data_IF_569944197080
#
_entry.id   IF_569944197080
#
_cell.length_a   1.000
_cell.length_b   1.000
_cell.length_c   1.000
_cell.angle_alpha   90.00
_cell.angle_beta   90.00
_cell.angle_gamma   90.00
#
_symmetry.space_group_name_H-M   'P 1'
#
loop_
_entity.id
_entity.type
_entity.pdbx_description
1 polymer ?
#
# COMPACT_ATOMS: atom_id res chain seq x y z
N UNK A 1 17.56 14.19 -3.43
CA UNK A 1 16.86 14.21 -4.70
C UNK A 1 17.06 12.72 -5.33
N UNK A 2 18.45 12.33 -5.71
CA UNK A 2 18.54 11.56 -6.85
C UNK A 2 18.19 10.05 -5.24
N UNK A 3 18.71 10.03 -4.27
CA UNK A 3 19.01 8.65 -3.39
C UNK A 3 17.20 8.80 -2.76
N UNK A 4 16.65 9.69 -2.67
CA UNK A 4 15.29 10.17 -1.81
C UNK A 4 14.46 9.73 -3.07
N UNK A 5 14.60 9.90 -4.24
CA UNK A 5 13.63 9.26 -5.33
C UNK A 5 13.61 7.49 -5.33
N UNK A 6 15.06 7.12 -5.44
CA UNK A 6 15.28 5.76 -5.80
C UNK A 6 14.66 4.85 -4.56
N UNK A 7 14.69 5.53 -3.40
CA UNK A 7 14.17 5.09 -2.03
C UNK A 7 13.10 4.73 -2.16
N UNK A 8 12.36 6.02 -2.70
CA UNK A 8 10.90 6.06 -2.98
C UNK A 8 10.24 4.83 -3.74
N UNK A 9 11.07 4.58 -5.25
CA UNK A 9 10.47 3.90 -5.98
C UNK A 9 10.73 2.33 -5.66
N UNK A 10 11.93 1.65 -5.05
CA UNK A 10 12.05 0.80 -4.33
C UNK A 10 10.86 0.41 -3.41
N UNK A 11 10.64 1.17 -2.36
CA UNK A 11 9.74 0.97 -1.69
C UNK A 11 8.01 0.60 -2.07
N UNK A 12 7.71 1.66 -3.49
CA UNK A 12 6.59 1.91 -3.72
C UNK A 12 6.59 0.66 -4.69
N UNK A 13 7.64 0.20 -5.29
CA UNK A 13 7.71 -1.40 -5.85
C UNK A 13 7.11 -2.63 -5.18
N UNK A 14 7.80 -2.30 -3.92
CA UNK A 14 8.03 -3.57 -3.06
C UNK A 14 6.03 -3.45 -2.69
N UNK A 15 6.02 -2.44 -1.87
CA UNK A 15 4.50 -1.98 -1.51
C UNK A 15 3.30 -2.64 -2.78
N UNK A 16 3.27 -2.16 -3.71
CA UNK A 16 2.40 -2.56 -5.01
C UNK A 16 2.93 -3.57 -5.33
N UNK A 17 3.89 -4.45 -5.16
CA UNK A 17 4.00 -5.75 -5.64
C UNK A 17 3.19 -6.72 -4.20
N UNK A 18 3.46 -6.66 -2.96
CA UNK A 18 2.39 -7.58 -1.68
C UNK A 18 1.41 -6.90 -2.25
N UNK A 19 1.16 -5.52 -2.16
CA UNK A 19 -0.48 -5.41 -2.01
C UNK A 19 -1.54 -6.10 -3.56
N UNK A 20 -0.75 -6.42 -4.65
CA UNK A 20 -0.80 -6.93 -6.05
C UNK A 20 -1.07 -8.51 -5.80
N UNK A 21 -0.02 -9.29 -4.97
CA UNK A 21 0.15 -10.10 -4.79
C UNK A 21 -0.54 -10.91 -3.82
N UNK A 22 -1.55 -10.16 -3.21
CA UNK A 22 -2.61 -10.62 -2.43
C UNK A 22 -4.03 -10.26 -2.47
N UNK A 23 -4.11 -9.14 -3.55
CA UNK A 23 -5.13 -8.33 -4.45
C UNK A 23 -5.15 -9.61 -5.27
N UNK A 24 -4.52 -9.97 -6.31
CA UNK A 24 -5.41 -10.81 -7.37
C UNK A 24 -5.77 -12.29 -6.94
N UNK A 25 -5.42 -12.67 -5.93
CA UNK A 25 -5.56 -14.34 -5.44
C UNK A 25 -7.16 -14.11 -5.03
N UNK A 26 -7.11 -12.70 -4.46
CA UNK A 26 -8.41 -11.84 -3.85
C UNK A 26 -9.66 -11.73 -5.27
N UNK A 27 -9.23 -11.07 -6.03
CA UNK A 27 -10.39 -10.83 -6.68
C UNK A 27 -10.79 -12.61 -7.70
N UNK A 28 -9.62 -13.47 -8.38
CA UNK A 28 -9.67 -14.84 -8.40
C UNK A 28 -10.31 -15.42 -7.47
N UNK A 29 -10.73 -15.17 -6.35
CA UNK A 29 -11.64 -15.93 -5.08
C UNK A 29 -10.75 -17.41 -5.17
N UNK A 30 -9.18 -17.86 -4.60
CA UNK A 30 -8.69 -17.95 -4.79
C UNK A 30 -9.03 -19.18 -3.66
N UNK A 31 -8.84 -20.61 -3.56
CA UNK A 31 -9.66 -21.44 -2.36
C UNK A 31 -8.11 -21.00 -1.11
N UNK A 32 -7.44 -20.43 -1.52
CA UNK A 32 -6.14 -20.18 -0.04
C UNK A 32 -6.91 -18.92 0.59
N UNK A 33 -7.52 -17.77 -0.74
CA UNK A 33 -8.04 -16.98 0.08
C UNK A 33 -9.22 -16.77 0.65
N UNK A 34 -9.91 -17.95 -0.04
CA UNK A 34 -11.88 -18.28 0.70
C UNK A 34 -11.09 -18.45 2.10
N UNK A 35 -10.48 -19.60 1.95
CA UNK A 35 -10.11 -20.08 3.57
C UNK A 35 -9.67 -19.31 4.20
N UNK A 36 -8.94 -18.00 4.17
CA UNK A 36 -7.84 -17.00 5.11
C UNK A 36 -9.48 -16.26 5.50
N UNK A 37 -10.16 -15.82 4.57
CA UNK A 37 -11.02 -15.03 4.88
C UNK A 37 -12.77 -15.39 5.68
N UNK A 38 -12.45 -16.89 5.67
CA UNK A 38 -13.55 -17.77 6.23
C UNK A 38 -13.15 -18.18 8.26
N UNK A 39 -11.99 -18.18 8.35
CA UNK A 39 -11.36 -18.56 9.24
C UNK A 39 -11.07 -17.22 10.41
N UNK A 40 -11.22 -16.04 9.48
CA UNK A 40 -11.87 -15.30 10.10
C UNK A 40 -13.28 -14.75 10.08
N UNK A 41 -13.61 -15.32 9.76
CA UNK A 41 -15.68 -15.15 9.78
C UNK A 41 -16.10 -14.19 8.81
N UNK A 42 -15.18 -13.87 7.88
CA UNK A 42 -16.21 -13.12 6.91
C UNK A 42 -16.74 -14.11 5.63
N UNK A 43 -17.89 -12.94 4.94
CA UNK A 43 -18.38 -13.61 3.81
C UNK A 43 -17.81 -13.60 2.41
N UNK A 44 -17.48 -14.75 1.41
CA UNK A 44 -17.15 -14.88 0.50
C UNK A 44 -17.17 -13.56 -0.44
N UNK A 45 -18.56 -13.00 -0.33
CA UNK A 45 -18.54 -11.74 -1.38
C UNK A 45 -17.77 -9.66 -1.49
N UNK A 46 -17.10 -10.38 -0.12
CA UNK A 46 -16.16 -9.63 0.18
C UNK A 46 -14.80 -9.07 -0.66
N UNK A 47 -14.23 -10.78 -0.26
CA UNK A 47 -12.88 -11.37 -0.77
C UNK A 47 -12.83 -10.42 -2.14
N UNK A 48 -13.64 -10.65 -3.93
CA UNK A 48 -12.82 -9.81 -4.73
C UNK A 48 -13.10 -8.30 -4.44
N UNK A 49 -13.92 -7.55 -3.80
CA UNK A 49 -14.10 -6.43 -3.71
C UNK A 49 -13.13 -5.62 -2.74
N UNK A 50 -12.21 -6.69 -2.11
CA UNK A 50 -11.31 -6.14 -1.64
C UNK A 50 -10.33 -6.37 -2.49
N UNK A 51 -10.08 -7.59 -3.32
CA UNK A 51 -9.08 -7.50 -4.18
C UNK A 51 -9.10 -6.70 -5.11
N UNK A 52 -10.21 -6.13 -5.86
CA UNK A 52 -10.08 -5.18 -6.59
C UNK A 52 -9.18 -4.18 -6.02
N UNK A 53 -9.66 -3.66 -5.06
CA UNK A 53 -9.43 -1.84 -4.13
C UNK A 53 -8.01 -2.21 -3.84
N UNK A 54 -7.42 -3.10 -3.09
CA UNK A 54 -5.80 -3.43 -3.30
C UNK A 54 -5.23 -3.19 -4.92
N UNK A 55 -5.85 -3.78 -5.82
CA UNK A 55 -5.01 -3.55 -7.13
C UNK A 55 -5.40 -2.71 -7.86
N UNK A 56 -6.24 -1.77 -7.43
CA UNK A 56 -6.71 -0.23 -7.74
C UNK A 56 -5.96 0.50 -7.23
N UNK A 57 -5.52 0.51 -5.99
CA UNK A 57 -4.44 1.62 -4.96
C UNK A 57 -3.33 1.04 -5.46
N UNK A 58 -2.73 0.00 -5.69
CA UNK A 58 -1.23 0.23 -6.02
C UNK A 58 -1.11 -0.06 -7.66
N UNK A 59 -1.86 0.27 -8.70
CA UNK A 59 -1.80 1.21 -10.01
C UNK A 59 -1.87 2.54 -9.42
N UNK A 60 -2.58 3.07 -8.93
CA UNK A 60 -2.56 4.56 -8.30
C UNK A 60 -1.80 5.24 -8.02
N UNK A 61 -0.83 4.00 -6.85
CA UNK A 61 0.33 4.34 -6.34
C UNK A 61 1.75 4.71 -7.27
N UNK A 62 1.58 3.72 -8.30
CA UNK A 62 2.53 3.65 -9.33
C UNK A 62 2.70 4.43 -10.32
N UNK A 63 1.60 4.78 -10.92
CA UNK A 63 1.15 5.92 -11.67
C UNK A 63 1.75 7.14 -11.37
N UNK A 64 2.13 8.21 -12.02
CA UNK A 64 2.46 9.37 -11.66
C UNK A 64 1.30 10.45 -12.52
N UNK A 65 1.89 11.97 -11.54
CA UNK A 65 0.58 12.87 -12.33
C UNK A 65 -0.73 12.89 -11.48
N UNK A 66 -1.16 12.20 -10.55
CA UNK A 66 -1.94 12.16 -9.63
C UNK A 66 -2.05 12.26 -8.54
N UNK A 67 -1.52 13.32 -7.71
CA UNK A 67 -1.44 13.72 -6.50
C UNK A 67 -2.50 13.01 -5.36
N UNK A 68 -3.73 13.63 -5.51
CA UNK A 68 -4.77 13.54 -4.58
C UNK A 68 -4.93 12.30 -4.61
N UNK A 69 -5.31 11.56 -6.19
CA UNK A 69 -5.64 10.00 -5.72
C UNK A 69 -4.44 9.15 -5.59
N UNK A 70 -3.02 9.54 -5.12
CA UNK A 70 -2.65 8.26 -4.54
C UNK A 70 -2.63 8.98 -3.12
N UNK A 71 -2.84 10.13 -2.31
CA UNK A 71 -3.49 10.20 -1.27
C UNK A 71 -4.13 9.13 -0.60
N UNK A 72 -5.21 8.96 -1.59
CA UNK A 72 -6.42 8.30 -1.02
C UNK A 72 -6.05 7.01 -1.21
N UNK A 73 -5.66 6.79 -2.27
CA UNK A 73 -4.49 5.26 -2.51
C UNK A 73 -3.76 4.41 -1.37
N UNK A 74 -2.53 5.50 -0.74
CA UNK A 74 -2.11 5.43 0.58
C UNK A 74 -2.80 5.47 1.56
N UNK A 75 -4.00 5.99 1.80
CA UNK A 75 -4.61 5.67 2.94
C UNK A 75 -6.12 4.11 3.19
N UNK A 76 -6.32 4.17 1.57
CA UNK A 76 -7.17 2.86 1.86
C UNK A 76 -6.44 1.52 1.82
N UNK A 77 -4.72 1.04 1.22
CA UNK A 77 -4.22 0.70 1.58
C UNK A 77 -3.93 0.70 2.58
N UNK A 78 -3.34 1.22 3.39
CA UNK A 78 -2.91 1.08 4.78
C UNK A 78 -4.10 0.94 5.34
N UNK A 79 -5.40 1.37 5.83
CA UNK A 79 -6.04 1.12 6.15
C UNK A 79 -6.76 -0.60 6.12
N UNK A 80 -6.76 -1.24 4.65
CA UNK A 80 -6.76 -2.49 4.27
C UNK A 80 -5.89 -3.51 4.99
N UNK A 81 -4.54 -3.11 5.54
CA UNK A 81 -3.51 -3.82 5.99
C UNK A 81 -3.59 -3.45 7.88
N UNK A 82 -4.32 -2.44 7.87
CA UNK A 82 -4.78 -2.77 9.36
C UNK A 82 -6.18 -3.27 9.71
N UNK A 83 -6.86 -3.13 8.63
CA UNK A 83 -7.95 -3.98 9.05
C UNK A 83 -7.74 -5.50 9.04
N UNK A 84 -7.18 -6.06 7.81
CA UNK A 84 -6.54 -7.33 8.62
C UNK A 84 -5.96 -7.40 9.24
N UNK A 85 -4.77 -7.18 9.56
CA UNK A 85 -4.32 -7.10 11.09
C UNK A 85 -5.18 -7.31 12.28
N UNK A 86 -5.94 -6.45 12.22
CA UNK A 86 -6.98 -6.41 13.52
C UNK A 86 -7.93 -7.13 13.33
N UNK A 87 -8.07 -8.02 11.42
CA UNK A 87 -8.85 -9.15 11.69
C UNK A 87 -7.93 -10.30 12.29
N UNK A 88 -6.96 -11.07 12.04
CA UNK A 88 -6.41 -12.05 12.19
C UNK A 88 -5.61 -11.86 13.47
N UNK A 89 -5.54 -10.63 14.66
CA UNK A 89 -5.39 -11.00 15.77
C UNK A 89 -7.08 -11.06 16.83
N UNK A 90 -8.06 -11.21 16.12
CA UNK A 90 -9.17 -11.62 16.62
C UNK A 90 -9.65 -12.77 16.06
N UNK A 91 -8.58 -13.54 15.30
CA UNK A 91 -9.20 -14.92 15.17
C UNK A 91 -8.56 -15.92 15.72
N UNK A 92 -8.01 -15.95 16.71
CA UNK A 92 -6.97 -17.13 17.72
C UNK A 92 -6.42 -17.16 17.37
N UNK A 93 -5.45 -16.68 15.84
CA UNK A 93 -4.50 -16.87 15.71
C UNK A 93 -3.02 -16.84 16.32
N UNK A 94 -1.66 -17.21 16.35
CA UNK A 94 -0.87 -17.37 17.46
C UNK A 94 0.16 -15.55 16.86
N UNK A 95 0.29 -14.86 17.52
CA UNK A 95 1.08 -13.96 17.20
C UNK A 95 1.90 -14.04 15.76
N UNK A 96 3.10 -15.02 16.19
CA UNK A 96 4.05 -15.58 15.15
C UNK A 96 3.74 -15.66 13.68
N UNK A 97 2.02 -16.43 13.88
CA UNK A 97 1.63 -16.61 12.35
C UNK A 97 1.46 -14.70 11.78
N UNK A 98 0.90 -14.27 11.88
CA UNK A 98 0.63 -13.14 11.86
C UNK A 98 1.43 -11.84 11.86
N UNK A 99 2.02 -11.65 12.46
CA UNK A 99 2.75 -10.45 13.23
C UNK A 99 3.69 -10.00 11.59
N UNK A 100 4.16 -10.69 11.09
CA UNK A 100 4.63 -10.47 9.62
C UNK A 100 3.87 -9.57 8.78
N UNK A 101 2.85 -8.85 8.79
CA UNK A 101 1.96 -8.25 8.81
C UNK A 101 2.79 -6.78 8.63
N UNK A 102 2.69 -6.40 9.93
CA UNK A 102 3.61 -5.50 10.17
C UNK A 102 4.68 -4.51 9.54
N UNK A 103 5.57 -5.75 8.52
CA UNK A 103 6.48 -5.59 7.60
C UNK A 103 5.78 -4.68 6.61
N UNK A 104 4.56 -5.33 6.10
CA UNK A 104 4.28 -4.60 5.13
C UNK A 104 3.31 -3.01 5.54
N UNK A 105 2.95 -3.20 6.50
CA UNK A 105 2.38 -2.01 7.42
C UNK A 105 3.98 -0.42 7.27
N UNK A 106 4.95 -1.25 7.67
CA UNK A 106 5.92 -0.37 7.81
C UNK A 106 6.59 -0.06 6.28
N UNK A 107 6.57 -0.96 5.33
CA UNK A 107 7.17 -0.30 3.86
C UNK A 107 5.52 0.69 3.24
N UNK A 108 4.31 0.33 3.55
CA UNK A 108 3.88 1.09 3.22
C UNK A 108 3.95 2.40 3.65
N UNK A 109 3.71 3.00 5.00
CA UNK A 109 4.15 4.05 5.73
C UNK A 109 5.74 4.36 5.49
N UNK A 110 6.89 3.75 4.79
CA UNK A 110 8.16 4.06 4.46
C UNK A 110 7.34 4.73 2.88
N UNK A 111 6.97 3.78 1.98
CA UNK A 111 6.65 4.71 0.60
C UNK A 111 6.36 5.97 0.64
N UNK A 112 4.63 5.91 1.54
CA UNK A 112 4.40 7.30 2.01
C UNK A 112 5.19 8.59 2.37
N UNK A 113 6.05 7.96 3.30
CA UNK A 113 7.01 9.13 3.98
C UNK A 113 7.94 9.73 2.78
N UNK A 114 8.59 8.56 2.38
CA UNK A 114 9.54 9.01 1.29
C UNK A 114 8.78 9.83 -0.38
N UNK A 115 7.69 9.49 -0.33
CA UNK A 115 6.48 10.27 -1.63
C UNK A 115 6.37 11.98 -0.85
N UNK A 116 6.36 11.68 0.05
CA UNK A 116 6.48 13.21 0.38
C UNK A 116 7.36 13.98 0.61
N UNK A 117 8.45 13.40 0.98
CA UNK A 117 10.21 13.89 0.98
C UNK A 117 10.40 14.11 -0.17
N UNK A 118 10.21 13.30 -1.92
CA UNK A 118 10.17 13.74 -2.96
C UNK A 118 9.64 14.97 -3.09
N UNK A 119 8.54 15.26 -3.05
CA UNK A 119 7.36 16.15 -3.31
C UNK A 119 8.08 17.52 -2.43
N UNK A 120 8.55 17.81 -1.17
CA UNK A 120 9.06 18.93 -0.84
C UNK A 120 10.68 19.04 -1.50
N UNK A 121 11.21 18.09 -1.89
CA UNK A 121 12.49 18.38 -2.37
C UNK A 121 12.54 18.49 -3.74
N UNK A 122 10.94 18.57 -4.19
CA UNK A 122 10.85 19.05 -5.80
C UNK A 122 10.38 20.37 -5.74
N UNK A 123 9.73 20.61 -4.60
CA UNK A 123 9.32 22.21 -4.88
C UNK A 123 10.88 23.24 -4.17
N UNK A 124 11.29 22.52 -3.27
CA UNK A 124 12.49 23.70 -3.15
C UNK A 124 13.43 23.30 -4.23
N UNK A 125 13.56 22.72 -5.08
CA UNK A 125 14.57 22.92 -5.89
C UNK A 125 13.57 24.03 -7.12
N UNK A 126 12.56 23.47 -7.54
CA UNK A 126 11.83 24.89 -8.21
C UNK A 126 11.82 26.12 -7.57
N UNK A 127 12.16 26.34 -6.47
CA UNK A 127 11.84 27.64 -5.80
C UNK A 127 13.12 28.01 -6.29
N UNK A 128 14.12 27.55 -6.10
CA UNK A 128 15.88 27.99 -6.08
C UNK A 128 16.05 28.32 -7.55
N UNK A 129 15.45 27.85 -8.68
CA UNK A 129 15.82 27.37 -10.20
C UNK A 129 14.96 28.74 -10.44
N UNK A 130 13.55 28.95 -10.27
CA UNK A 130 12.74 30.41 -10.41
C UNK A 130 13.38 31.71 -9.91
N UNK A 131 14.33 31.27 -8.66
CA UNK A 131 14.94 32.62 -8.14
C UNK A 131 16.06 33.02 -8.91
N UNK A 132 16.95 32.13 -9.28
CA UNK A 132 18.03 32.22 -10.78
C UNK A 132 18.33 32.54 -11.52
N UNK A 133 16.70 32.59 -12.41
CA UNK A 133 16.76 33.59 -13.80
C UNK A 133 15.92 34.82 -13.16
N UNK A 134 15.74 35.14 -12.01
CA UNK A 134 15.36 36.65 -12.08
C UNK A 134 16.94 37.46 -11.51
#
# INVERSE_FOLDING_TARGET
MKKTKIIYWILTGLFAFVMAGSGIPNIMVNPMSVQGFHEMGYPTYIIPFLGWAKLLGAIAILVPGFPRLKEWAYAGLIFDLLGATYSVANSGKAIGQWAPIFIFVALGFGSYYFYHKKLKETAELTEELQMKVV
#
